data_IF_936391615827
#
_entry.id   IF_936391615827
#
_cell.length_a   1.000
_cell.length_b   1.000
_cell.length_c   1.000
_cell.angle_alpha   90.00
_cell.angle_beta   90.00
_cell.angle_gamma   90.00
#
_symmetry.space_group_name_H-M   'P 1'
#
loop_
_entity.id
_entity.type
_entity.pdbx_description
1 polymer ?
#
# COMPACT_ATOMS: atom_id res chain seq x y z
N UNK A 1 -13.79 -2.73 1.30
CA UNK A 1 -13.02 -1.80 0.24
C UNK A 1 -11.92 -3.06 -0.56
N UNK A 2 -11.58 -2.43 -2.15
CA UNK A 2 -11.01 -3.04 -2.88
C UNK A 2 -9.77 -1.49 -2.68
N UNK A 3 -8.59 -2.25 -3.46
CA UNK A 3 -7.11 -1.16 -3.00
C UNK A 3 -6.54 -1.75 -4.75
N UNK A 4 -6.65 -0.81 -5.62
CA UNK A 4 -5.97 -1.04 -7.33
C UNK A 4 -4.58 -0.54 -6.43
N UNK A 5 -3.62 -1.13 -7.27
CA UNK A 5 -2.06 -0.99 -6.86
C UNK A 5 -1.36 -1.51 -7.81
N UNK A 6 0.20 -0.82 -8.25
CA UNK A 6 0.81 -1.20 -9.13
C UNK A 6 1.79 -1.89 -8.31
N UNK A 7 2.23 -3.63 -8.50
CA UNK A 7 2.80 -4.03 -7.66
C UNK A 7 4.06 -4.89 -8.17
N UNK A 8 5.36 -4.46 -7.98
CA UNK A 8 6.78 -5.01 -8.06
C UNK A 8 6.82 -6.51 -7.55
N UNK A 9 7.21 -6.94 -8.31
CA UNK A 9 7.11 -8.78 -8.07
C UNK A 9 9.13 -9.13 -7.67
N UNK A 10 9.64 -10.36 -7.36
CA UNK A 10 11.01 -10.33 -7.25
C UNK A 10 11.81 -9.87 -7.92
N UNK A 11 11.39 -9.99 -9.31
CA UNK A 11 12.28 -9.69 -10.63
C UNK A 11 11.85 -7.71 -11.06
N UNK A 12 10.99 -7.28 -9.84
CA UNK A 12 10.98 -5.77 -10.68
C UNK A 12 10.15 -6.09 -11.65
N UNK A 13 9.26 -6.78 -11.73
CA UNK A 13 7.98 -6.95 -13.34
C UNK A 13 6.79 -6.24 -12.31
N UNK A 14 6.24 -5.26 -12.88
CA UNK A 14 5.15 -4.40 -12.36
C UNK A 14 3.88 -5.19 -13.00
N UNK A 15 2.92 -5.53 -12.06
CA UNK A 15 1.46 -5.94 -12.50
C UNK A 15 0.15 -4.89 -11.68
N UNK A 16 -0.34 -4.52 -12.27
CA UNK A 16 -1.50 -3.73 -11.73
C UNK A 16 -2.41 -5.38 -10.73
N UNK A 17 -2.75 -4.85 -9.56
CA UNK A 17 -3.48 -5.98 -8.57
C UNK A 17 -4.25 -4.64 -8.29
N UNK A 18 -5.74 -5.41 -8.17
CA UNK A 18 -6.89 -5.07 -7.30
C UNK A 18 -7.24 -6.19 -6.19
N UNK A 19 -7.30 -6.35 -5.11
CA UNK A 19 -7.16 -6.80 -3.78
C UNK A 19 -8.41 -5.94 -2.91
N UNK A 20 -8.92 -7.17 -2.45
CA UNK A 20 -9.66 -6.62 -0.82
C UNK A 20 -8.59 -6.23 -0.01
N UNK A 21 -9.15 -5.17 0.30
CA UNK A 21 -8.07 -3.91 1.44
C UNK A 21 -9.01 -4.41 2.76
N UNK A 22 -8.06 -4.73 3.76
CA UNK A 22 -8.27 -4.70 5.00
C UNK A 22 -7.82 -3.80 6.50
N UNK A 23 -6.91 -3.05 5.53
CA UNK A 23 -6.32 -1.77 6.62
C UNK A 23 -4.79 -1.80 6.02
N UNK A 24 -3.96 -0.80 6.52
CA UNK A 24 -3.11 -0.31 6.99
C UNK A 24 -2.28 -0.05 7.87
N UNK A 25 -1.07 -0.19 7.86
CA UNK A 25 -0.06 -0.29 9.11
C UNK A 25 1.00 0.56 8.93
N UNK A 26 1.38 1.10 9.80
CA UNK A 26 2.86 1.44 9.66
C UNK A 26 4.05 0.40 10.71
N UNK A 27 4.51 0.37 9.82
CA UNK A 27 6.09 -0.52 10.19
C UNK A 27 7.58 0.27 10.66
N UNK A 28 7.80 0.53 11.74
CA UNK A 28 8.92 1.58 12.10
C UNK A 28 9.97 1.30 12.21
N UNK A 29 10.20 -0.04 12.08
CA UNK A 29 11.53 -0.51 12.00
C UNK A 29 12.16 -0.81 10.75
N UNK A 30 11.39 -0.88 9.39
CA UNK A 30 10.96 -0.36 8.19
C UNK A 30 11.02 0.56 7.69
N UNK A 31 10.27 1.56 8.17
CA UNK A 31 9.64 2.77 8.02
C UNK A 31 9.19 2.74 6.38
N UNK A 32 7.99 2.01 6.46
CA UNK A 32 7.51 1.66 5.83
C UNK A 32 5.78 1.26 6.07
N UNK A 33 4.90 1.46 5.15
CA UNK A 33 3.98 1.17 5.43
C UNK A 33 3.73 -0.52 4.66
N UNK A 34 2.74 -1.29 5.72
CA UNK A 34 2.44 -3.02 5.21
C UNK A 34 0.33 -2.41 4.25
N UNK A 35 0.68 -2.53 3.87
CA UNK A 35 -1.11 -3.22 3.15
C UNK A 35 -1.50 -4.46 3.57
N UNK A 36 -2.74 -5.09 4.31
CA UNK A 36 -3.36 -5.96 4.55
C UNK A 36 -4.23 -6.38 3.67
N UNK A 37 -4.18 -7.20 2.80
CA UNK A 37 -4.77 -7.55 1.75
C UNK A 37 -5.25 -9.11 2.01
N UNK A 38 -6.14 -9.74 1.24
CA UNK A 38 -6.50 -11.46 1.46
C UNK A 38 -5.52 -12.30 1.09
N UNK A 39 -4.23 -11.68 0.45
CA UNK A 39 -2.99 -12.45 0.79
C UNK A 39 -2.48 -12.76 1.88
N UNK A 40 -2.38 -13.93 2.75
CA UNK A 40 -1.72 -14.26 3.67
C UNK A 40 -0.19 -14.53 3.37
N UNK A 41 0.00 -14.76 3.07
CA UNK A 41 1.68 -15.45 2.99
C UNK A 41 2.69 -13.62 2.04
N UNK A 42 2.11 -13.21 1.90
CA UNK A 42 2.45 -11.79 0.63
C UNK A 42 2.77 -10.50 1.52
N UNK A 43 3.47 -9.62 2.22
CA UNK A 43 3.35 -8.70 2.25
C UNK A 43 3.70 -7.52 1.42
N UNK A 44 3.12 -6.81 1.12
CA UNK A 44 2.55 -5.21 0.36
C UNK A 44 3.08 -3.92 1.00
N UNK A 45 4.47 -3.81 0.54
CA UNK A 45 5.44 -2.94 1.01
C UNK A 45 5.17 -1.49 0.57
N UNK A 46 5.33 -0.37 0.95
CA UNK A 46 5.46 0.82 0.49
C UNK A 46 6.32 1.33 1.65
N UNK A 47 7.57 1.83 1.12
CA UNK A 47 8.59 2.63 2.13
C UNK A 47 8.75 3.93 2.30
N UNK A 48 8.09 4.49 3.11
CA UNK A 48 7.84 6.16 3.29
C UNK A 48 7.88 6.50 4.70
N UNK A 49 8.00 7.82 4.74
CA UNK A 49 8.21 8.39 5.88
C UNK A 49 6.90 8.41 7.02
N UNK A 50 7.16 8.83 8.62
CA UNK A 50 5.88 8.65 8.97
C UNK A 50 4.79 9.81 8.75
N UNK A 51 4.84 10.54 8.61
CA UNK A 51 4.27 12.10 8.30
C UNK A 51 3.59 11.92 6.90
N UNK A 52 4.00 11.23 6.25
CA UNK A 52 3.63 10.56 4.59
C UNK A 52 2.27 9.37 4.86
N UNK A 53 3.09 8.23 5.71
CA UNK A 53 2.00 7.28 5.89
C UNK A 53 0.65 8.29 6.53
N UNK A 54 0.84 8.95 7.69
CA UNK A 54 -0.42 9.72 8.55
C UNK A 54 -1.11 10.14 7.83
N UNK A 55 -0.39 11.23 6.59
CA UNK A 55 -1.19 11.68 5.26
C UNK A 55 -2.09 10.67 4.74
N UNK A 56 -1.11 9.71 4.74
CA UNK A 56 -1.89 8.30 3.54
C UNK A 56 -3.11 7.49 4.20
N UNK A 57 -3.18 7.59 6.01
CA UNK A 57 -4.05 6.94 6.75
C UNK A 57 -5.41 8.03 6.53
N UNK A 58 -5.27 9.36 6.52
CA UNK A 58 -5.86 10.13 6.46
C UNK A 58 -7.26 10.38 5.05
N UNK A 59 -6.39 10.28 4.01
CA UNK A 59 -6.82 9.98 2.97
C UNK A 59 -7.90 8.32 2.57
N UNK A 60 -6.88 7.54 3.14
CA UNK A 60 -8.11 6.37 3.40
C UNK A 60 -9.28 6.10 4.24
N UNK A 61 -9.22 6.95 5.55
CA UNK A 61 -10.11 7.34 6.33
C UNK A 61 -11.25 7.92 5.39
N UNK A 62 -10.88 9.36 4.65
CA UNK A 62 -11.91 9.89 4.10
C UNK A 62 -12.70 9.08 3.16
N UNK A 63 -11.98 8.70 2.40
CA UNK A 63 -12.51 7.57 1.03
C UNK A 63 -13.96 6.94 1.84
N UNK A 64 -13.17 6.16 2.93
CA UNK A 64 -14.48 5.23 3.90
C UNK A 64 -15.54 5.52 3.95
N UNK A 65 -15.42 7.53 4.73
CA UNK A 65 -16.47 7.85 5.46
C UNK A 65 -17.00 8.23 4.00
N UNK A 66 -16.68 8.35 2.87
CA UNK A 66 -17.54 8.52 1.84
C UNK A 66 -17.98 7.36 1.17
N UNK A 67 -17.95 6.17 1.61
CA UNK A 67 -18.24 4.67 1.47
C UNK A 67 -17.93 4.49 0.07
N UNK A 68 -16.61 4.77 -0.21
CA UNK A 68 -15.68 4.31 -0.87
C UNK A 68 -16.06 2.93 -1.39
N UNK A 69 -16.17 2.50 -2.91
CA UNK A 69 -16.08 1.02 -2.62
C UNK A 69 -14.57 0.22 -3.43
N UNK A 70 -13.69 1.48 -3.77
CA UNK A 70 -12.15 1.42 -4.34
C UNK A 70 -11.36 2.98 -4.09
N UNK A 71 -10.14 2.16 -3.76
CA UNK A 71 -9.22 3.20 -3.42
C UNK A 71 -8.32 2.94 -4.43
N UNK A 72 -7.55 3.64 -5.30
CA UNK A 72 -6.19 3.71 -6.09
C UNK A 72 -5.00 3.84 -5.54
N UNK A 73 -3.97 3.34 -5.49
CA UNK A 73 -2.38 3.98 -5.33
C UNK A 73 -2.06 4.93 -6.51
N UNK A 74 -2.88 4.76 -7.27
CA UNK A 74 -1.90 5.77 -8.87
C UNK A 74 -0.70 4.90 -9.27
N UNK A 75 0.31 5.88 -9.66
CA UNK A 75 1.81 5.02 -10.11
C UNK A 75 2.67 4.39 -8.78
N UNK A 76 1.65 4.72 -7.46
CA UNK A 76 2.86 4.13 -6.63
C UNK A 76 3.35 3.07 -6.69
N UNK A 77 4.56 2.73 -6.20
CA UNK A 77 5.00 1.40 -6.77
C UNK A 77 5.36 0.46 -5.46
N UNK A 78 4.43 -0.47 -5.10
CA UNK A 78 3.90 -1.44 -4.23
C UNK A 78 5.04 -2.73 -4.01
N UNK A 79 5.59 -2.62 -2.95
CA UNK A 79 6.50 -4.29 -3.17
C UNK A 79 6.01 -5.03 -2.97
N UNK A 80 5.72 -5.77 -3.27
CA UNK A 80 5.27 -7.29 -3.11
C UNK A 80 6.49 -8.26 -2.65
N UNK A 81 6.36 -8.88 -1.52
CA UNK A 81 7.97 -9.77 -1.00
C UNK A 81 7.07 -10.81 -0.31
N UNK A 82 7.73 -11.94 0.14
CA UNK A 82 7.27 -12.58 1.40
C UNK A 82 7.37 -12.05 2.46
N UNK A 83 6.33 -12.96 3.63
CA UNK A 83 6.16 -11.76 4.77
C UNK A 83 7.67 -11.59 5.00
N UNK A 84 7.80 -10.27 5.47
CA UNK A 84 9.10 -9.95 6.76
C UNK A 84 10.39 -9.82 5.68
N UNK A 85 10.51 -9.50 4.42
CA UNK A 85 11.73 -9.60 3.51
C UNK A 85 11.48 -7.72 3.78
N UNK A 86 12.41 -7.40 3.54
CA UNK A 86 12.63 -5.46 3.45
C UNK A 86 13.23 -5.46 2.23
N UNK A 87 12.07 -4.94 1.03
CA UNK A 87 13.05 -4.31 0.08
C UNK A 87 13.31 -2.72 0.29
N UNK A 88 14.83 -2.51 0.05
CA UNK A 88 15.21 -0.84 0.07
C UNK A 88 14.35 -0.54 -1.29
N UNK A 89 13.52 0.57 -1.41
CA UNK A 89 13.04 1.59 -1.74
C UNK A 89 12.98 2.38 -1.49
N UNK A 90 12.92 3.41 -2.39
CA UNK A 90 13.44 4.69 -2.14
C UNK A 90 11.70 4.95 -1.14
N UNK A 91 11.70 6.22 -0.34
CA UNK A 91 10.86 6.64 0.56
C UNK A 91 9.76 7.44 -0.81
N UNK A 92 8.38 6.81 -0.74
CA UNK A 92 7.35 7.29 -1.40
C UNK A 92 6.06 8.18 -0.80
N UNK A 93 6.02 9.17 -1.11
CA UNK A 93 4.41 9.96 -0.73
C UNK A 93 3.81 9.66 -1.63
N UNK A 94 2.24 8.70 -1.33
CA UNK A 94 1.32 8.63 -2.20
C UNK A 94 -0.21 9.32 -2.20
N UNK A 95 -0.52 9.65 -3.64
CA UNK A 95 -1.93 10.20 -3.51
C UNK A 95 -3.15 9.38 -3.33
N UNK A 96 -4.01 9.02 -3.16
CA UNK A 96 -5.06 8.43 -3.03
C UNK A 96 -6.35 8.44 -3.71
N UNK A 97 -6.88 7.84 -4.79
CA UNK A 97 -8.05 8.56 -5.67
C UNK A 97 -8.94 7.36 -5.43
N UNK A 98 -9.95 7.57 -4.26
CA UNK A 98 -11.25 7.14 -4.01
C UNK A 98 -12.02 6.74 -5.24
N UNK A 99 -13.09 5.69 -5.64
CA UNK A 99 -13.87 5.23 -6.26
C UNK A 99 -15.60 4.95 -5.58
#
# INVERSE_FOLDING_TARGET
MYIAMQCADSNGMLNTEICTFYGIRYESRYRAAILSTEHLNHDYVIPMAVEDYEDAAKQIMKAMAAKAQMISLGETIVSRGRKGEARQVQPQKITIKAF
#
